data_IF_447334079028
#
_entry.id   IF_447334079028
#
_cell.length_a   1.000
_cell.length_b   1.000
_cell.length_c   1.000
_cell.angle_alpha   90.00
_cell.angle_beta   90.00
_cell.angle_gamma   90.00
#
_symmetry.space_group_name_H-M   'P 1'
#
loop_
_entity.id
_entity.type
_entity.pdbx_description
1 polymer ?
#
# COMPACT_ATOMS: atom_id res chain seq x y z
N UNK A 1 -21.34 18.51 4.33
CA UNK A 1 -20.40 17.59 4.83
C UNK A 1 -19.02 18.47 4.01
N UNK A 2 -18.03 18.63 3.96
CA UNK A 2 -17.22 19.13 3.11
C UNK A 2 -16.58 17.93 2.41
N UNK A 3 -16.50 18.96 1.03
CA UNK A 3 -16.80 17.91 -0.48
C UNK A 3 -15.19 16.89 -0.79
N UNK A 4 -14.41 17.17 0.31
CA UNK A 4 -13.35 16.41 0.33
C UNK A 4 -11.81 16.86 -0.27
N UNK A 5 -12.49 18.27 -1.05
CA UNK A 5 -11.37 18.88 -1.48
C UNK A 5 -10.30 19.36 -1.17
N UNK A 6 -9.52 19.58 -1.24
CA UNK A 6 -7.94 20.51 -1.25
C UNK A 6 -7.10 21.25 -2.26
N UNK A 7 -7.31 22.72 -1.79
CA UNK A 7 -6.30 23.46 -2.53
C UNK A 7 -5.05 23.64 -1.82
N UNK A 8 -3.74 22.98 -3.07
CA UNK A 8 -2.45 23.28 -2.52
C UNK A 8 -1.49 24.25 -3.14
N UNK A 9 -1.18 25.26 -2.66
CA UNK A 9 0.25 26.63 -3.07
C UNK A 9 1.21 25.29 -3.06
N UNK A 10 1.79 24.98 -4.31
CA UNK A 10 2.90 24.47 -4.55
C UNK A 10 3.86 25.44 -4.59
N UNK A 11 5.22 25.70 -5.11
CA UNK A 11 6.20 26.02 -5.87
C UNK A 11 6.29 25.50 -7.36
N UNK A 12 6.12 26.82 -8.55
CA UNK A 12 6.21 26.22 -9.53
C UNK A 12 6.94 24.64 -10.15
N UNK A 13 8.62 24.69 -9.85
CA UNK A 13 9.52 23.47 -9.94
C UNK A 13 9.09 22.72 -9.52
N UNK A 14 7.76 22.44 -7.79
CA UNK A 14 7.51 21.16 -7.82
C UNK A 14 6.08 20.50 -8.44
N UNK A 15 5.18 21.74 -8.59
CA UNK A 15 4.08 21.25 -9.78
C UNK A 15 4.75 20.77 -10.94
N UNK A 16 5.25 21.06 -11.52
CA UNK A 16 6.48 20.67 -13.07
C UNK A 16 6.73 19.10 -12.30
N UNK A 17 7.23 19.03 -11.51
CA UNK A 17 8.11 17.48 -11.29
C UNK A 17 6.66 16.72 -10.98
N UNK A 18 5.89 16.91 -10.73
CA UNK A 18 4.45 16.45 -10.41
C UNK A 18 3.62 15.81 -11.36
N UNK A 19 3.85 16.95 -12.27
CA UNK A 19 3.02 17.10 -13.19
C UNK A 19 3.72 16.07 -14.24
N UNK A 20 5.58 16.02 -14.83
CA UNK A 20 6.19 15.24 -15.43
C UNK A 20 5.95 13.51 -14.97
N UNK A 21 6.22 13.47 -13.56
CA UNK A 21 5.91 12.18 -12.94
C UNK A 21 4.83 11.17 -13.36
N UNK A 22 3.77 12.16 -13.20
CA UNK A 22 2.13 11.77 -13.37
C UNK A 22 2.14 11.15 -14.55
N UNK A 23 2.76 11.80 -15.96
CA UNK A 23 2.54 11.58 -17.37
C UNK A 23 3.87 10.67 -17.73
N UNK A 24 4.52 10.34 -17.08
CA UNK A 24 5.45 9.40 -17.13
C UNK A 24 5.28 7.85 -16.44
N UNK A 25 4.09 7.69 -15.10
CA UNK A 25 3.11 7.43 -14.48
C UNK A 25 1.82 6.53 -15.68
N UNK A 26 1.47 7.02 -16.43
CA UNK A 26 -0.31 7.60 -16.99
C UNK A 26 -1.18 7.74 -16.03
N UNK A 27 -0.72 8.26 -15.36
CA UNK A 27 -1.98 8.81 -14.17
C UNK A 27 -2.36 10.20 -14.03
N UNK A 28 -3.27 11.08 -13.80
CA UNK A 28 -3.84 12.24 -12.92
C UNK A 28 -2.80 12.84 -12.26
N UNK A 29 -2.48 13.40 -12.64
CA UNK A 29 -2.01 15.16 -11.28
C UNK A 29 -2.09 14.75 -10.35
N UNK A 30 -3.51 15.06 -10.38
CA UNK A 30 -4.48 15.00 -8.69
C UNK A 30 -3.98 13.72 -8.31
N UNK A 31 -4.36 12.22 -8.79
CA UNK A 31 -4.13 10.92 -7.79
C UNK A 31 -2.70 11.00 -7.57
N UNK A 32 -1.78 11.64 -8.12
CA UNK A 32 -0.15 11.24 -8.02
C UNK A 32 -0.24 12.11 -6.66
N UNK A 33 -0.15 13.23 -6.52
CA UNK A 33 -0.39 14.50 -5.53
C UNK A 33 -0.87 13.93 -4.61
N UNK A 34 -2.07 13.27 -4.61
CA UNK A 34 -2.92 12.89 -3.06
C UNK A 34 -1.80 11.54 -2.46
N UNK A 35 -1.62 10.36 -3.36
CA UNK A 35 -0.36 9.55 -3.12
C UNK A 35 0.81 10.10 -2.53
N UNK A 36 1.06 11.15 -3.12
CA UNK A 36 1.99 11.83 -2.08
C UNK A 36 1.70 12.58 -0.71
N UNK A 37 0.49 13.55 -0.89
CA UNK A 37 0.55 13.87 0.56
C UNK A 37 0.26 12.49 1.30
N UNK A 38 -0.65 11.71 0.88
CA UNK A 38 -0.79 10.23 2.05
C UNK A 38 0.48 9.56 2.49
N UNK A 39 1.28 9.56 1.16
CA UNK A 39 2.74 9.43 1.90
C UNK A 39 3.83 10.25 2.98
N UNK A 40 3.07 11.08 2.81
CA UNK A 40 3.46 12.29 3.84
C UNK A 40 3.10 12.52 4.97
N UNK A 41 2.08 12.26 5.30
CA UNK A 41 1.38 12.31 6.36
C UNK A 41 1.16 11.16 7.14
N UNK A 42 1.19 9.89 5.84
CA UNK A 42 1.42 8.29 7.35
C UNK A 42 2.24 8.34 8.21
N UNK A 43 1.26 8.16 9.28
CA UNK A 43 2.34 7.89 10.34
C UNK A 43 1.38 6.57 10.38
N UNK A 44 2.70 5.42 9.68
CA UNK A 44 2.24 3.84 10.55
C UNK A 44 2.32 3.34 12.01
N UNK A 45 2.40 4.58 12.78
CA UNK A 45 1.97 4.43 14.32
C UNK A 45 0.75 5.31 14.53
N UNK A 46 -0.40 5.24 13.83
CA UNK A 46 -1.39 6.08 13.99
C UNK A 46 -2.46 4.64 13.37
N UNK A 47 -2.01 3.81 12.76
CA UNK A 47 -2.96 2.91 12.67
C UNK A 47 -3.30 1.53 13.04
N UNK A 48 -3.93 1.14 13.65
CA UNK A 48 -4.18 0.00 14.42
C UNK A 48 -4.10 -1.35 12.96
N UNK A 49 -3.00 -1.86 12.89
CA UNK A 49 -2.79 -3.20 12.44
C UNK A 49 -2.95 -4.35 12.49
N UNK A 50 -4.13 -5.16 11.67
CA UNK A 50 -4.92 -5.81 11.97
C UNK A 50 -4.06 -7.42 12.00
N UNK A 51 -2.67 -7.41 11.50
CA UNK A 51 -2.03 -8.50 11.59
C UNK A 51 -0.47 -8.55 12.00
N UNK A 52 -0.40 -7.21 12.84
CA UNK A 52 0.23 -7.32 13.81
C UNK A 52 1.01 -5.95 13.10
N UNK A 53 1.85 -4.93 14.15
CA UNK A 53 2.70 -3.93 13.52
C UNK A 53 4.08 -4.31 12.40
N UNK A 54 4.08 -4.00 11.31
CA UNK A 54 4.98 -3.83 10.52
C UNK A 54 6.70 -3.46 11.03
N UNK A 55 6.19 -2.36 11.94
CA UNK A 55 7.91 -2.34 12.25
C UNK A 55 7.90 -3.13 13.30
N UNK A 56 7.10 -3.73 14.40
CA UNK A 56 7.26 -5.07 15.43
C UNK A 56 8.44 -5.75 14.90
N UNK A 57 8.92 -6.14 15.89
CA UNK A 57 9.82 -6.62 15.97
C UNK A 57 9.80 -8.52 15.25
N UNK A 58 9.54 -8.97 14.54
CA UNK A 58 9.66 -10.12 14.17
C UNK A 58 10.34 -11.48 15.45
N UNK A 59 9.19 -12.39 15.97
CA UNK A 59 10.07 -12.97 16.68
C UNK A 59 11.37 -13.68 15.96
N UNK A 60 12.42 -14.38 16.65
CA UNK A 60 13.16 -15.09 15.93
C UNK A 60 12.71 -16.26 15.78
N UNK A 61 13.06 -16.62 13.63
CA UNK A 61 12.81 -17.79 13.71
C UNK A 61 13.10 -19.07 14.11
N UNK A 62 11.91 -19.78 14.23
CA UNK A 62 12.25 -20.66 14.95
C UNK A 62 12.68 -22.01 14.11
N UNK A 63 14.16 -22.55 13.92
CA UNK A 63 14.43 -23.46 13.16
C UNK A 63 13.71 -24.95 13.47
N UNK A 64 13.24 -25.08 14.15
CA UNK A 64 12.45 -26.61 14.52
C UNK A 64 11.06 -26.03 13.67
N UNK A 65 10.32 -25.44 13.42
CA UNK A 65 9.29 -24.89 13.33
C UNK A 65 8.74 -25.72 11.68
N UNK A 66 7.81 -26.65 11.55
CA UNK A 66 7.83 -27.37 10.23
C UNK A 66 7.82 -26.47 8.77
N UNK A 67 8.83 -26.72 8.06
CA UNK A 67 8.56 -25.85 7.14
C UNK A 67 7.92 -26.77 5.90
N UNK A 68 7.59 -26.00 4.99
CA UNK A 68 6.84 -26.46 3.96
C UNK A 68 7.42 -26.33 2.79
N UNK A 69 7.46 -27.39 1.50
CA UNK A 69 7.86 -27.28 0.39
C UNK A 69 6.78 -25.82 -0.36
N UNK A 70 7.49 -24.88 -1.01
CA UNK A 70 6.70 -24.39 -1.86
C UNK A 70 5.75 -24.61 -2.72
N UNK A 71 6.19 -25.85 -3.09
CA UNK A 71 5.20 -26.29 -4.14
C UNK A 71 4.02 -27.13 -3.95
N UNK A 72 4.31 -27.71 -2.50
CA UNK A 72 3.38 -28.30 -1.56
C UNK A 72 1.86 -27.40 -1.17
N UNK A 73 2.63 -25.93 -0.97
CA UNK A 73 1.50 -24.78 -0.45
C UNK A 73 1.15 -23.45 -1.66
N UNK A 74 1.86 -23.89 -2.46
CA UNK A 74 1.42 -22.55 -3.77
C UNK A 74 -0.02 -22.89 -4.20
N UNK A 75 -0.44 -24.32 -4.35
CA UNK A 75 -1.69 -24.58 -5.31
C UNK A 75 -3.00 -23.72 -3.99
N UNK A 76 -2.64 -24.37 -2.80
CA UNK A 76 -3.98 -24.03 -2.07
C UNK A 76 -3.92 -22.53 -1.41
N UNK A 77 -2.45 -21.89 -1.44
CA UNK A 77 -2.51 -20.30 -1.68
C UNK A 77 -3.35 -19.56 -2.96
N UNK A 78 -3.03 -20.08 -3.93
CA UNK A 78 -3.66 -19.42 -5.20
C UNK A 78 -4.88 -19.71 -5.39
N UNK A 79 -5.50 -20.69 -4.90
CA UNK A 79 -7.05 -21.32 -4.52
C UNK A 79 -7.61 -20.19 -3.08
N UNK A 80 -6.88 -19.84 -2.10
CA UNK A 80 -7.75 -19.00 -1.33
C UNK A 80 -7.57 -17.66 -1.57
N UNK A 81 -6.58 -17.22 -2.60
CA UNK A 81 -6.19 -15.65 -3.16
C UNK A 81 -7.84 -15.66 -4.18
N UNK A 82 -7.85 -17.08 -5.44
CA UNK A 82 -9.10 -17.05 -5.86
C UNK A 82 -10.64 -17.13 -5.25
N UNK A 83 -10.60 -18.04 -4.22
CA UNK A 83 -11.84 -17.91 -3.59
C UNK A 83 -11.88 -16.60 -2.77
N UNK A 84 -11.15 -15.67 -2.18
CA UNK A 84 -11.63 -14.56 -1.59
C UNK A 84 -12.00 -12.95 -2.82
N UNK A 85 -11.74 -13.43 -3.69
CA UNK A 85 -11.87 -12.50 -5.07
C UNK A 85 -13.51 -12.76 -5.06
N UNK A 86 -13.81 -14.01 -4.87
CA UNK A 86 -15.38 -14.30 -5.18
C UNK A 86 -16.89 -13.91 -4.54
N UNK A 87 -15.60 -13.49 -3.05
CA UNK A 87 -16.90 -13.13 -1.95
C UNK A 87 -16.77 -11.53 -1.80
N UNK A 88 -16.36 -11.12 -2.37
CA UNK A 88 -16.47 -9.50 -3.17
C UNK A 88 -16.85 -8.81 -3.82
N UNK A 89 -17.57 -10.20 -4.86
CA UNK A 89 -18.66 -9.46 -6.11
C UNK A 89 -20.44 -9.84 -5.30
#
# INVERSE_FOLDING_TARGET
MPDGSLTLKLSDATAIRIAEKAKVLGMPVEHLAAMLLDQHFFDARDVEWGNGDPDQLLPPLDVNEPTHAWEDVKGELQAQRAGARRKRA
#
